data_IF_795030766710
#
_entry.id   IF_795030766710
#
_cell.length_a   1.000
_cell.length_b   1.000
_cell.length_c   1.000
_cell.angle_alpha   90.00
_cell.angle_beta   90.00
_cell.angle_gamma   90.00
#
_symmetry.space_group_name_H-M   'P 1'
#
loop_
_entity.id
_entity.type
_entity.pdbx_description
1 polymer ?
#
# COMPACT_ATOMS: atom_id res chain seq x y z
N UNK A 1 38.28 -1.69 4.20
CA UNK A 1 37.30 -0.89 3.36
C UNK A 1 35.83 -0.64 4.12
N UNK A 2 35.46 0.44 4.07
CA UNK A 2 34.42 0.92 5.08
C UNK A 2 33.28 1.02 3.62
N UNK A 3 32.46 -0.36 4.10
CA UNK A 3 30.67 -0.45 3.03
C UNK A 3 30.00 0.44 3.58
N UNK A 4 29.81 1.67 3.09
CA UNK A 4 28.69 2.81 3.53
C UNK A 4 27.53 1.68 3.49
N UNK A 5 26.54 2.04 4.77
CA UNK A 5 25.47 1.56 4.50
C UNK A 5 24.28 2.01 3.78
N UNK A 6 23.48 2.06 3.15
CA UNK A 6 22.76 2.17 2.48
C UNK A 6 21.49 2.70 3.58
N UNK A 7 21.55 4.25 3.92
CA UNK A 7 20.77 5.10 4.92
C UNK A 7 19.31 5.08 4.24
N UNK A 8 19.12 5.01 3.11
CA UNK A 8 18.41 5.29 2.17
C UNK A 8 17.16 3.97 1.81
N UNK A 9 17.03 3.21 2.30
CA UNK A 9 16.35 2.11 1.72
C UNK A 9 15.22 2.23 0.73
N UNK A 10 15.31 1.46 0.17
CA UNK A 10 14.00 1.54 -1.16
C UNK A 10 12.83 0.02 -0.99
N UNK A 11 11.56 0.06 0.03
CA UNK A 11 11.22 -0.95 -0.11
C UNK A 11 10.53 -1.15 -1.15
N UNK A 12 10.71 -2.45 -2.00
CA UNK A 12 9.93 -2.92 -3.14
C UNK A 12 9.30 -4.61 -2.73
N UNK A 13 7.69 -4.55 -2.90
CA UNK A 13 6.80 -6.14 -3.03
C UNK A 13 6.04 -5.20 -4.15
N UNK A 14 5.94 -7.09 -5.03
CA UNK A 14 4.95 -7.01 -5.75
C UNK A 14 4.42 -8.75 -5.65
N UNK A 15 2.93 -8.70 -6.48
CA UNK A 15 2.28 -9.58 -6.72
C UNK A 15 1.69 -10.14 -8.11
N UNK A 16 1.51 -10.93 -8.73
CA UNK A 16 0.33 -11.70 -9.95
C UNK A 16 -0.73 -11.44 -9.24
N UNK A 17 -1.91 -10.73 -9.92
CA UNK A 17 -3.16 -10.71 -9.52
C UNK A 17 -3.75 -11.26 -10.89
N UNK A 18 -4.47 -12.44 -10.71
CA UNK A 18 -5.25 -12.72 -11.61
C UNK A 18 -6.72 -11.75 -12.22
N UNK A 19 -7.06 -10.99 -12.33
CA UNK A 19 -7.78 -9.95 -12.29
C UNK A 19 -7.05 -9.05 -13.81
N UNK A 20 -8.27 -8.36 -14.55
CA UNK A 20 -7.57 -7.43 -15.55
C UNK A 20 -7.01 -6.12 -15.18
N UNK A 21 -6.53 -5.12 -15.28
CA UNK A 21 -6.16 -4.08 -15.07
C UNK A 21 -6.68 -2.76 -14.18
N UNK A 22 -8.01 -2.75 -15.15
CA UNK A 22 -9.21 -1.51 -14.15
C UNK A 22 -9.63 -2.55 -13.41
N UNK A 23 -9.53 -3.65 -13.57
CA UNK A 23 -10.34 -4.30 -11.84
C UNK A 23 -9.24 -3.68 -10.71
N UNK A 24 -8.01 -4.31 -10.85
CA UNK A 24 -6.91 -4.22 -9.99
C UNK A 24 -6.58 -2.73 -9.63
N UNK A 25 -6.43 -1.80 -10.45
CA UNK A 25 -5.96 -0.66 -10.56
C UNK A 25 -7.75 0.35 -9.30
N UNK A 26 -8.96 -0.28 -9.88
CA UNK A 26 -9.68 0.22 -9.16
C UNK A 26 -10.07 0.06 -7.71
N UNK A 27 -9.29 -1.05 -7.30
CA UNK A 27 -9.48 -1.59 -6.13
C UNK A 27 -8.59 -0.72 -4.88
N UNK A 28 -7.74 -0.02 -5.49
CA UNK A 28 -6.91 0.91 -4.96
C UNK A 28 -7.06 2.35 -5.14
N UNK A 29 -8.39 2.44 -5.80
CA UNK A 29 -8.93 3.75 -5.73
C UNK A 29 -10.04 4.15 -5.34
N UNK A 30 -10.45 2.87 -5.26
CA UNK A 30 -12.19 3.25 -4.97
C UNK A 30 -12.56 2.38 -3.63
N UNK A 31 -12.83 3.28 -2.19
CA UNK A 31 -12.66 2.63 -0.96
C UNK A 31 -13.61 1.40 -0.96
N UNK A 32 -14.63 1.86 -1.31
CA UNK A 32 -15.21 0.50 -1.06
C UNK A 32 -15.01 -1.05 -1.62
N UNK A 33 -14.10 -1.00 -2.21
CA UNK A 33 -13.20 -1.82 -2.19
C UNK A 33 -11.97 -2.26 -1.46
N UNK A 34 -11.09 -1.07 -1.71
CA UNK A 34 -9.83 -0.91 -1.05
C UNK A 34 -9.72 -1.04 0.52
N UNK A 35 -11.08 -0.73 1.09
CA UNK A 35 -11.34 -1.18 2.32
C UNK A 35 -11.40 -2.73 3.63
N UNK A 36 -11.94 -3.48 1.80
CA UNK A 36 -11.90 -5.15 2.24
C UNK A 36 -10.75 -5.97 2.31
N UNK A 37 -9.55 -5.18 1.79
CA UNK A 37 -8.41 -5.81 2.12
C UNK A 37 -7.22 -5.02 2.88
N UNK A 38 -7.44 -3.30 3.03
CA UNK A 38 -6.63 -2.64 4.09
C UNK A 38 -7.00 -1.67 4.92
N UNK A 39 -6.89 -0.62 4.70
CA UNK A 39 -8.00 0.46 5.70
C UNK A 39 -8.84 0.31 5.93
N UNK A 40 -9.53 0.35 7.02
CA UNK A 40 -10.72 0.40 7.23
C UNK A 40 -11.92 1.62 7.03
N UNK A 41 -11.25 3.15 6.76
CA UNK A 41 -12.19 4.25 6.42
C UNK A 41 -11.30 5.43 5.35
N UNK A 42 -11.81 5.59 4.75
CA UNK A 42 -11.18 6.80 3.50
C UNK A 42 -11.85 8.20 3.58
N UNK A 43 -12.00 9.13 3.64
CA UNK A 43 -12.45 10.41 2.85
C UNK A 43 -13.13 10.47 2.18
N UNK A 44 -12.61 9.71 0.73
CA UNK A 44 -13.43 9.62 -0.82
C UNK A 44 -11.85 8.77 -1.56
N UNK A 45 -12.84 8.42 -2.45
CA UNK A 45 -11.66 8.06 -3.79
C UNK A 45 -10.57 9.03 -3.96
N UNK A 46 -9.72 8.15 -4.48
CA UNK A 46 -8.15 9.27 -5.08
C UNK A 46 -8.17 9.27 -6.67
N UNK A 47 -8.08 10.98 -6.16
CA UNK A 47 -7.79 11.65 -7.28
C UNK A 47 -6.28 12.65 -7.58
N UNK A 48 -6.01 12.81 -8.31
CA UNK A 48 -4.88 13.63 -8.79
C UNK A 48 -4.68 14.80 -7.46
N UNK A 49 -3.94 14.95 -7.06
CA UNK A 49 -3.94 16.58 -5.78
C UNK A 49 -4.57 16.75 -5.22
N UNK A 50 -5.57 14.99 -4.84
CA UNK A 50 -6.28 15.43 -3.29
C UNK A 50 -5.89 15.20 -2.14
N UNK A 51 -6.15 15.55 -1.13
CA UNK A 51 -5.65 15.24 -0.02
C UNK A 51 -6.69 13.77 0.17
N UNK A 52 -6.42 12.94 0.78
CA UNK A 52 -7.62 11.59 1.68
C UNK A 52 -6.92 11.33 2.63
N UNK A 53 -7.62 11.03 3.72
CA UNK A 53 -7.70 10.44 4.85
C UNK A 53 -8.23 8.91 4.78
N UNK A 54 -6.97 8.23 5.28
CA UNK A 54 -7.06 6.82 5.35
C UNK A 54 -7.09 6.46 7.04
N UNK A 55 -7.89 5.41 7.40
CA UNK A 55 -8.05 5.63 8.64
C UNK A 55 -8.00 3.47 9.09
N UNK A 56 -7.19 3.31 9.68
CA UNK A 56 -7.23 1.90 10.18
C UNK A 56 -8.04 1.97 11.97
N UNK A 57 -9.08 1.39 12.01
CA UNK A 57 -9.88 1.82 13.21
C UNK A 57 -9.53 1.36 14.43
N UNK A 58 -8.98 -0.54 13.83
CA UNK A 58 -8.41 -0.77 15.13
C UNK A 58 -7.28 -0.59 15.70
N UNK A 59 -6.50 0.03 14.90
CA UNK A 59 -5.63 0.21 15.32
C UNK A 59 -5.98 2.28 16.13
N UNK A 60 -6.60 2.75 15.81
CA UNK A 60 -6.66 4.13 16.48
C UNK A 60 -5.71 4.91 15.09
N UNK A 61 -5.44 4.45 14.62
CA UNK A 61 -4.28 4.99 13.36
C UNK A 61 -5.05 5.82 12.31
N UNK A 62 -4.48 7.24 11.80
CA UNK A 62 -5.12 7.55 10.34
C UNK A 62 -3.62 8.27 9.59
N UNK A 63 -3.55 8.24 8.23
CA UNK A 63 -2.73 8.98 7.77
C UNK A 63 -3.83 9.96 6.69
N UNK A 64 -3.08 11.27 6.75
CA UNK A 64 -3.57 12.25 5.64
C UNK A 64 -2.50 12.13 4.27
N UNK A 65 -2.93 11.38 3.47
CA UNK A 65 -2.45 11.15 2.19
C UNK A 65 -2.81 12.50 0.99
N UNK A 66 -1.52 12.76 0.48
CA UNK A 66 -1.36 13.37 -0.52
C UNK A 66 -1.53 12.42 -2.35
N UNK A 67 -2.28 12.74 -2.89
CA UNK A 67 -2.34 12.22 -4.19
C UNK A 67 -1.36 12.61 -5.36
N UNK A 68 -0.30 12.73 -5.47
CA UNK A 68 0.94 12.98 -6.08
C UNK A 68 0.24 13.33 -7.58
N UNK A 69 0.34 11.50 -8.16
CA UNK A 69 0.05 11.50 -9.48
C UNK A 69 -0.69 10.44 -9.64
N UNK A 70 -1.51 10.31 -10.57
CA UNK A 70 -2.58 9.24 -11.23
C UNK A 70 -2.67 9.17 -12.16
N UNK A 71 -2.18 8.15 -13.09
CA UNK A 71 -2.49 7.22 -14.25
C UNK A 71 -3.41 6.31 -14.83
N UNK A 72 -4.65 6.33 -14.80
CA UNK A 72 -5.68 5.56 -15.06
C UNK A 72 -4.82 4.09 -15.86
N UNK A 73 -4.65 3.01 -14.92
CA UNK A 73 -4.39 1.70 -15.24
C UNK A 73 -3.02 1.82 -15.17
N UNK A 74 -2.19 2.32 -14.62
CA UNK A 74 -0.48 2.36 -14.45
C UNK A 74 0.09 2.43 -13.36
N UNK A 75 -0.30 3.89 -12.55
CA UNK A 75 0.34 4.15 -11.88
C UNK A 75 0.04 5.06 -10.63
N UNK A 76 -0.25 5.13 -9.21
CA UNK A 76 -0.69 5.95 -8.48
C UNK A 76 0.78 6.18 -7.55
N UNK A 77 0.72 7.77 -7.48
CA UNK A 77 2.29 8.19 -6.23
C UNK A 77 1.50 8.59 -5.46
N UNK A 78 1.60 8.41 -4.02
CA UNK A 78 1.25 9.08 -2.92
C UNK A 78 2.30 8.96 -1.92
N UNK A 79 2.15 10.63 -1.00
CA UNK A 79 3.10 11.15 -0.47
C UNK A 79 1.97 11.38 1.03
N UNK A 80 2.80 10.46 2.11
CA UNK A 80 2.21 10.11 3.59
C UNK A 80 2.31 11.32 4.15
N UNK A 81 1.78 11.51 5.48
CA UNK A 81 2.16 12.43 6.53
C UNK A 81 3.21 12.38 7.07
N UNK A 82 4.09 11.54 7.05
CA UNK A 82 5.26 11.27 7.37
C UNK A 82 6.50 11.98 6.46
N UNK A 83 6.44 11.85 5.50
CA UNK A 83 7.57 12.33 4.63
C UNK A 83 7.42 11.11 3.58
N UNK A 84 7.11 10.27 3.89
CA UNK A 84 7.22 9.13 2.48
C UNK A 84 6.43 8.79 1.87
N UNK A 85 6.97 8.26 0.60
CA UNK A 85 6.12 8.43 -0.82
C UNK A 85 6.47 6.73 -1.05
N UNK A 86 4.58 6.24 -1.76
CA UNK A 86 4.57 5.41 -1.92
C UNK A 86 3.79 5.30 -3.29
N UNK A 87 4.50 4.39 -4.55
CA UNK A 87 4.15 4.12 -5.84
C UNK A 87 3.72 2.58 -5.98
N UNK A 88 2.44 2.87 -6.52
CA UNK A 88 2.00 1.52 -7.17
C UNK A 88 2.14 1.51 -8.53
N UNK A 89 2.58 0.34 -9.42
CA UNK A 89 2.66 0.40 -10.57
C UNK A 89 1.72 -0.87 -10.94
N UNK A 90 1.08 -0.81 -12.20
CA UNK A 90 -0.04 -1.82 -12.76
C UNK A 90 0.57 -2.15 -14.11
N UNK A 91 0.72 -3.78 -14.41
CA UNK A 91 1.13 -4.03 -15.68
C UNK A 91 0.56 -5.04 -16.07
N UNK A 92 -0.02 -4.46 -17.39
CA UNK A 92 -0.99 -5.68 -17.42
C UNK A 92 -0.34 -6.86 -18.67
N UNK A 93 -1.02 -8.19 -18.43
CA UNK A 93 -0.41 -9.48 -18.70
C UNK A 93 -1.72 -10.17 -19.16
N UNK A 94 -1.64 -10.95 -20.16
CA UNK A 94 -2.20 -11.72 -20.77
C UNK A 94 -3.50 -11.24 -20.80
N UNK A 95 -4.26 -9.77 -21.09
CA UNK A 95 -5.38 -9.28 -20.51
C UNK A 95 -6.20 -9.62 -19.18
N UNK A 96 -5.62 -10.32 -18.72
CA UNK A 96 -6.76 -10.91 -17.70
C UNK A 96 -5.95 -11.24 -16.09
N UNK A 97 -4.25 -10.92 -16.21
CA UNK A 97 -3.91 -10.90 -15.40
C UNK A 97 -2.88 -9.32 -15.02
N UNK A 98 -2.79 -8.99 -13.85
CA UNK A 98 -1.81 -7.60 -13.09
C UNK A 98 -0.37 -7.93 -12.29
N UNK A 99 0.20 -7.30 -12.59
CA UNK A 99 1.67 -7.44 -11.73
C UNK A 99 1.53 -6.38 -11.51
N UNK A 100 1.64 -6.28 -9.79
CA UNK A 100 1.16 -5.18 -8.86
C UNK A 100 2.80 -4.72 -8.17
N UNK A 101 3.25 -3.97 -8.49
CA UNK A 101 4.61 -3.40 -7.90
C UNK A 101 4.07 -2.29 -7.01
N UNK A 102 4.71 -2.41 -5.20
CA UNK A 102 4.38 -1.28 -4.71
C UNK A 102 6.05 -0.77 -4.56
N UNK A 103 6.44 0.56 -4.03
CA UNK A 103 7.87 0.44 -3.73
C UNK A 103 7.23 1.76 -2.78
N UNK A 104 7.80 1.96 -1.90
CA UNK A 104 7.79 3.10 -0.55
C UNK A 104 9.18 3.39 -0.45
N UNK A 105 9.43 4.31 -0.35
CA UNK A 105 10.99 5.04 0.22
C UNK A 105 10.52 6.80 0.70
N UNK A 106 11.76 7.40 1.21
CA UNK A 106 11.79 8.01 1.92
C UNK A 106 11.44 8.28 3.07
N UNK A 107 11.96 7.26 4.21
CA UNK A 107 12.14 6.78 5.09
C UNK A 107 13.30 7.88 6.01
N UNK A 108 12.99 8.94 6.97
CA UNK A 108 13.77 9.28 7.72
C UNK A 108 14.02 9.24 9.46
N UNK A 109 14.45 9.50 10.00
CA UNK A 109 15.37 9.12 11.30
C UNK A 109 16.91 8.36 11.38
N UNK A 110 17.41 8.13 12.06
CA UNK A 110 18.09 7.42 13.00
C UNK A 110 18.67 5.74 11.58
N UNK A 111 19.32 5.52 11.64
CA UNK A 111 19.82 4.31 10.72
C UNK A 111 18.32 3.31 11.48
N UNK A 112 18.44 2.83 12.84
CA UNK A 112 17.61 1.86 13.42
C UNK A 112 16.49 2.17 13.30
N UNK A 113 15.93 3.63 13.01
CA UNK A 113 14.69 3.95 12.77
C UNK A 113 14.31 3.51 11.44
N UNK A 114 14.89 4.52 10.44
CA UNK A 114 14.77 3.88 8.93
C UNK A 114 14.60 2.43 8.42
N UNK A 115 15.78 1.72 9.09
CA UNK A 115 15.78 0.10 9.17
C UNK A 115 14.44 -0.16 9.62
N UNK A 116 13.76 0.07 10.71
CA UNK A 116 12.82 -1.00 11.44
C UNK A 116 11.19 -0.39 10.86
N UNK A 117 11.58 0.86 10.15
CA UNK A 117 10.21 1.60 9.27
C UNK A 117 10.61 0.51 8.19
N UNK A 118 11.24 0.66 7.36
CA UNK A 118 11.85 -0.60 6.29
C UNK A 118 10.99 -2.03 5.93
N UNK A 119 11.84 -2.27 7.35
CA UNK A 119 10.98 -4.00 7.89
C UNK A 119 9.68 -3.94 7.69
N UNK A 120 9.17 -2.67 8.73
CA UNK A 120 7.70 -2.75 8.50
C UNK A 120 6.65 -2.84 7.75
N UNK A 121 7.23 -1.50 6.81
CA UNK A 121 6.45 -1.30 5.42
C UNK A 121 6.51 -2.75 4.32
N UNK A 122 7.49 -3.49 4.37
CA UNK A 122 7.88 -4.25 3.51
C UNK A 122 6.91 -5.33 3.83
N UNK A 123 6.55 -5.97 5.31
CA UNK A 123 5.57 -6.87 5.90
C UNK A 123 4.52 -6.10 5.18
N UNK A 124 4.14 -4.89 6.36
CA UNK A 124 2.50 -4.35 5.61
C UNK A 124 2.01 -4.52 4.26
N UNK A 125 2.74 -4.09 3.47
CA UNK A 125 2.53 -3.80 1.72
C UNK A 125 2.33 -5.55 1.42
N UNK A 126 3.17 -6.32 1.79
CA UNK A 126 3.10 -7.36 1.32
C UNK A 126 1.46 -8.02 1.64
N UNK A 127 1.45 -8.00 2.81
CA UNK A 127 -0.04 -8.48 3.51
C UNK A 127 -1.20 -7.84 2.72
N UNK A 128 -0.90 -6.39 2.43
CA UNK A 128 -2.05 -5.57 1.32
C UNK A 128 -2.12 -6.14 0.06
N UNK A 129 -1.12 -6.63 -0.49
CA UNK A 129 -1.48 -7.42 -1.95
C UNK A 129 -1.47 -9.09 -1.97
N UNK A 130 -1.49 -9.70 -0.27
CA UNK A 130 -2.00 -10.82 -0.51
C UNK A 130 -3.66 -10.88 -0.04
N UNK A 131 -4.13 -10.14 0.76
CA UNK A 131 -5.35 -9.23 0.80
C UNK A 131 -6.13 -8.82 -0.18
N UNK A 132 -5.72 -8.40 -1.01
CA UNK A 132 -6.03 -8.03 -2.54
C UNK A 132 -6.23 -9.23 -3.67
N UNK A 133 -5.16 -9.83 -3.28
CA UNK A 133 -5.24 -11.22 -3.95
C UNK A 133 -6.44 -12.14 -3.78
N UNK A 134 -6.67 -12.22 -2.47
CA UNK A 134 -7.39 -12.65 -1.67
C UNK A 134 -9.11 -12.56 -2.38
N UNK A 135 -9.27 -11.68 -2.17
CA UNK A 135 -10.58 -10.40 -2.09
C UNK A 135 -11.01 -10.49 -3.73
N UNK A 136 -10.04 -9.92 -4.53
CA UNK A 136 -10.45 -10.05 -6.13
C UNK A 136 -10.62 -10.99 -6.93
N UNK A 137 -9.50 -12.10 -6.43
CA UNK A 137 -9.69 -13.51 -7.16
C UNK A 137 -10.81 -14.70 -6.53
N UNK A 138 -10.74 -14.55 -5.20
CA UNK A 138 -11.86 -15.42 -5.03
C UNK A 138 -12.87 -14.86 -4.02
N UNK A 139 -13.00 -13.50 -3.12
CA UNK A 139 -14.18 -12.93 -2.66
C UNK A 139 -13.77 -13.07 -1.16
N UNK A 140 -12.54 -13.40 -0.72
CA UNK A 140 -12.46 -13.90 0.83
C UNK A 140 -11.87 -13.03 1.43
N UNK A 141 -11.92 -12.44 2.77
CA UNK A 141 -11.90 -10.58 3.83
C UNK A 141 -11.17 -12.43 4.39
N UNK A 142 -9.96 -11.57 3.91
CA UNK A 142 -8.61 -12.53 5.19
C UNK A 142 -8.35 -12.00 6.57
N UNK A 143 -9.00 -10.43 6.83
CA UNK A 143 -8.53 -10.04 7.97
C UNK A 143 -7.05 -9.80 8.28
N UNK A 144 -6.35 -9.94 7.30
CA UNK A 144 -4.74 -9.75 7.58
C UNK A 144 -4.48 -8.52 8.72
N UNK A 145 -4.89 -7.34 8.29
CA UNK A 145 -4.50 -5.94 9.20
C UNK A 145 -4.98 -6.10 10.24
N UNK A 146 -6.09 -6.10 10.74
CA UNK A 146 -6.76 -6.58 12.06
C UNK A 146 -5.43 -7.86 12.69
N UNK A 147 -5.76 -8.66 11.94
CA UNK A 147 -4.91 -10.04 12.41
C UNK A 147 -3.86 -9.99 12.93
N UNK A 148 -2.52 -9.25 11.96
CA UNK A 148 -1.26 -9.09 12.72
C UNK A 148 -0.83 -8.57 13.51
N UNK A 149 -1.34 -7.82 14.26
CA UNK A 149 -1.18 -7.23 15.77
C UNK A 149 -2.64 -7.01 16.35
N UNK A 150 -3.65 -8.00 16.91
CA UNK A 150 -4.79 -7.88 17.71
C UNK A 150 -4.51 -6.91 18.90
N UNK A 151 -3.73 -7.17 19.68
CA UNK A 151 -3.49 -6.92 21.05
C UNK A 151 -2.71 -5.45 20.83
N UNK A 152 -2.71 -4.75 19.48
CA UNK A 152 -2.00 -3.57 19.68
C UNK A 152 -2.20 -2.25 20.68
N UNK A 153 -3.10 -2.31 21.31
CA UNK A 153 -4.03 -1.17 22.03
C UNK A 153 -3.85 -1.86 23.45
N UNK A 154 -3.34 -2.93 23.84
CA UNK A 154 -3.85 -3.37 24.86
C UNK A 154 -1.94 -3.04 25.94
#
# INVERSE_FOLDING_TARGET
MNKSINTNPLVSTEMLIRKPVNIVFEAFIEPDITTKFWFTKSSGRLSEGKKVLWEWEMYGVSDEILVKELETNKRILIQSSNGTTVEWSFTSRNNNETMVNITNAGFTGNADEVLNHAIDAMGGYTMVLCGLKAYLEHGILLNLVADKAPDFHL
#
